data_IF_386600575065
#
_entry.id   IF_386600575065
#
_cell.length_a   1.000
_cell.length_b   1.000
_cell.length_c   1.000
_cell.angle_alpha   90.00
_cell.angle_beta   90.00
_cell.angle_gamma   90.00
#
_symmetry.space_group_name_H-M   'P 1'
#
loop_
_entity.id
_entity.type
_entity.pdbx_description
1 polymer ?
#
# COMPACT_ATOMS: atom_id res chain seq x y z
N UNK A 1 11.61 8.67 -0.45
CA UNK A 1 10.14 8.44 -0.03
C UNK A 1 9.51 9.09 -1.03
N UNK A 2 9.77 10.59 -1.49
CA UNK A 2 9.21 10.87 -2.48
C UNK A 2 9.89 11.06 -3.78
N UNK A 3 10.76 10.72 -4.01
CA UNK A 3 11.64 10.05 -5.45
C UNK A 3 10.53 8.65 -5.73
N UNK A 4 9.94 7.87 -4.95
CA UNK A 4 9.76 6.57 -4.99
C UNK A 4 8.13 6.58 -5.38
N UNK A 5 7.74 7.17 -4.45
CA UNK A 5 6.14 7.03 -4.11
C UNK A 5 5.33 8.24 -4.30
N UNK A 6 6.04 9.41 -4.60
CA UNK A 6 5.35 10.69 -4.74
C UNK A 6 4.43 10.86 -3.91
N UNK A 7 5.13 11.30 -2.16
CA UNK A 7 4.13 11.37 -1.16
C UNK A 7 5.38 12.44 0.05
N UNK A 8 4.13 13.02 0.68
CA UNK A 8 4.66 14.25 1.70
C UNK A 8 4.91 13.54 2.65
N UNK A 9 6.08 13.67 3.88
CA UNK A 9 6.04 13.45 5.27
C UNK A 9 4.32 13.49 5.74
N UNK A 10 3.92 12.16 6.31
CA UNK A 10 2.57 12.03 7.21
C UNK A 10 1.74 11.78 6.14
N UNK A 11 1.42 11.81 5.12
CA UNK A 11 0.62 11.32 3.88
C UNK A 11 1.03 9.98 3.83
N UNK A 12 1.90 8.72 4.61
CA UNK A 12 2.69 7.66 3.94
C UNK A 12 1.15 6.46 3.71
N UNK A 13 1.50 5.95 2.11
CA UNK A 13 -0.13 5.14 2.18
C UNK A 13 0.75 4.13 1.03
N UNK A 14 -0.22 2.88 0.71
CA UNK A 14 0.39 1.82 0.36
C UNK A 14 -0.22 2.14 -1.06
N UNK A 15 -1.17 3.29 -1.58
CA UNK A 15 -1.34 3.55 -2.74
C UNK A 15 -0.55 4.47 -3.50
N UNK A 16 0.46 4.92 -3.00
CA UNK A 16 2.08 5.33 -3.22
C UNK A 16 2.52 4.81 -4.50
N UNK A 17 2.21 3.23 -3.94
CA UNK A 17 3.54 2.19 -5.15
C UNK A 17 3.02 2.51 -6.57
N UNK A 18 1.84 2.90 -6.63
CA UNK A 18 1.42 3.21 -8.41
C UNK A 18 2.24 4.35 -8.55
N UNK A 19 3.15 4.76 -8.10
CA UNK A 19 3.92 6.20 -8.27
C UNK A 19 6.12 5.28 -8.30
N UNK A 20 6.16 4.32 -8.38
CA UNK A 20 7.14 3.66 -7.96
C UNK A 20 6.96 2.56 -9.61
N UNK A 21 7.62 2.92 -10.55
CA UNK A 21 7.18 2.86 -11.75
C UNK A 21 8.29 1.62 -12.01
N UNK A 22 9.34 1.93 -11.32
CA UNK A 22 10.44 0.87 -11.69
C UNK A 22 10.44 -0.31 -10.30
N UNK A 23 9.75 -0.37 -9.66
CA UNK A 23 9.25 -1.27 -8.29
C UNK A 23 10.83 -1.19 -7.11
N UNK A 24 11.20 0.06 -7.08
CA UNK A 24 12.54 -0.09 -6.13
C UNK A 24 12.28 -0.08 -4.43
N UNK A 25 10.62 0.17 -4.35
CA UNK A 25 10.45 -0.06 -2.74
C UNK A 25 9.71 -1.80 -2.80
N UNK A 26 10.30 -2.45 -1.56
CA UNK A 26 9.60 -3.61 -1.45
C UNK A 26 8.56 -3.43 -0.46
N UNK A 27 7.19 -3.75 -0.89
CA UNK A 27 5.79 -3.97 -0.40
C UNK A 27 6.30 -5.55 0.74
N UNK A 28 6.33 -4.80 2.19
CA UNK A 28 6.10 -5.60 3.39
C UNK A 28 4.56 -5.64 4.15
N UNK A 29 4.09 -6.63 4.33
CA UNK A 29 2.82 -6.73 4.96
C UNK A 29 2.89 -7.73 6.38
N UNK A 30 2.10 -7.01 7.41
CA UNK A 30 2.25 -7.99 8.12
C UNK A 30 1.23 -8.70 8.45
N UNK A 31 1.63 -9.89 8.88
CA UNK A 31 0.15 -11.07 8.86
C UNK A 31 -0.69 -10.78 9.82
N UNK A 32 -0.33 -10.08 11.16
CA UNK A 32 -2.10 -9.68 11.50
C UNK A 32 -2.86 -9.25 10.68
N UNK A 33 -2.39 -8.23 9.45
CA UNK A 33 -3.29 -7.40 9.00
C UNK A 33 -4.43 -8.52 7.84
N UNK A 34 -3.50 -9.21 7.76
CA UNK A 34 -4.37 -10.95 6.66
C UNK A 34 -5.86 -10.73 7.52
N UNK A 35 -5.75 -10.74 9.06
CA UNK A 35 -7.09 -11.05 9.48
C UNK A 35 -8.14 -10.19 9.65
N UNK A 36 -7.70 -9.12 9.34
CA UNK A 36 -9.43 -7.80 8.85
C UNK A 36 -9.64 -8.22 7.29
N UNK A 37 -11.23 -7.59 7.41
CA UNK A 37 -11.47 -7.64 6.08
C UNK A 37 -11.63 -6.55 5.19
N UNK A 38 -11.22 -5.29 5.92
CA UNK A 38 -10.83 -4.10 5.50
C UNK A 38 -9.45 -3.70 5.86
N UNK A 39 -8.55 -2.55 5.06
CA UNK A 39 -7.62 -1.79 5.76
C UNK A 39 -8.12 -0.04 5.24
N UNK A 40 -7.79 0.41 5.87
CA UNK A 40 -7.23 2.38 6.37
C UNK A 40 -6.16 2.59 5.62
N UNK A 41 -6.41 3.63 4.68
CA UNK A 41 -5.15 4.28 4.01
C UNK A 41 -5.40 5.71 3.70
N UNK A 42 -4.38 6.34 3.56
CA UNK A 42 -4.72 8.19 3.20
C UNK A 42 -4.59 7.78 1.72
N UNK A 43 -5.27 8.25 0.86
CA UNK A 43 -5.41 8.37 -0.38
C UNK A 43 -4.15 9.40 -0.68
N UNK A 44 -2.68 8.77 -0.90
CA UNK A 44 -1.97 10.00 -0.88
C UNK A 44 -1.66 11.00 -0.36
N UNK A 45 -2.68 11.47 0.32
CA UNK A 45 -2.49 12.56 1.31
C UNK A 45 -3.57 12.63 2.36
N UNK A 46 -3.15 12.93 3.66
CA UNK A 46 -3.89 12.62 4.90
C UNK A 46 -4.96 13.71 5.45
N UNK A 47 -5.56 14.47 4.86
CA UNK A 47 -6.33 15.22 5.14
C UNK A 47 -7.61 14.03 4.54
N UNK A 48 -7.64 12.80 4.16
CA UNK A 48 -8.89 11.62 4.02
C UNK A 48 -8.50 10.72 4.19
N UNK A 49 -9.24 9.62 4.42
CA UNK A 49 -9.00 8.04 5.02
C UNK A 49 -10.02 7.25 4.30
N UNK A 50 -9.48 6.37 3.15
CA UNK A 50 -10.26 5.67 2.56
C UNK A 50 -10.02 3.92 3.14
N UNK A 51 -11.38 3.21 3.43
CA UNK A 51 -11.61 2.15 3.60
C UNK A 51 -11.79 0.62 2.26
N UNK A 52 -10.72 0.42 2.40
CA UNK A 52 -10.80 -0.77 1.16
C UNK A 52 -10.55 -2.36 1.59
N UNK A 53 -11.08 -2.98 0.72
CA UNK A 53 -10.84 -4.26 0.70
C UNK A 53 -9.83 -4.70 0.93
N UNK A 54 -9.79 -5.45 1.64
CA UNK A 54 -8.44 -6.06 2.01
C UNK A 54 -7.80 -6.99 0.98
N UNK A 55 -9.22 -7.88 0.42
CA UNK A 55 -9.10 -8.74 -1.03
C UNK A 55 -8.96 -8.30 -2.01
N UNK A 56 -9.57 -6.93 -2.47
CA UNK A 56 -9.07 -5.97 -3.63
C UNK A 56 -7.84 -5.93 -3.93
N UNK A 57 -7.38 -5.04 -2.55
CA UNK A 57 -5.91 -4.54 -2.59
C UNK A 57 -4.62 -6.12 -3.13
N UNK A 58 -5.38 -7.18 -2.34
CA UNK A 58 -3.80 -8.37 -2.29
C UNK A 58 -4.58 -8.20 -4.05
N UNK A 59 -5.95 -8.99 -4.21
CA UNK A 59 -5.99 -9.69 -5.67
C UNK A 59 -6.23 -8.97 -7.28
N UNK A 60 -6.21 -7.60 -6.89
CA UNK A 60 -6.66 -6.67 -7.87
C UNK A 60 -5.56 -5.42 -8.15
N UNK A 61 -5.82 -4.85 -7.44
CA UNK A 61 -4.65 -3.63 -7.45
C UNK A 61 -3.27 -3.94 -7.18
N UNK A 62 -2.42 -4.62 -6.28
CA UNK A 62 -1.04 -5.07 -5.89
C UNK A 62 -0.84 -5.26 -7.70
N UNK A 63 -1.41 -6.51 -7.68
CA UNK A 63 -1.21 -7.36 -9.17
C UNK A 63 -1.22 -6.56 -10.82
N UNK A 64 -1.77 -5.34 -10.54
CA UNK A 64 -1.85 -4.72 -11.48
C UNK A 64 -1.27 -3.56 -11.41
N UNK A 65 -0.59 -3.00 -10.13
CA UNK A 65 0.65 -2.29 -10.31
C UNK A 65 1.92 -3.34 -10.02
N UNK A 66 1.62 -4.60 -10.69
CA UNK A 66 3.24 -5.54 -10.53
C UNK A 66 3.96 -5.65 -9.54
N UNK A 67 3.55 -5.48 -8.11
CA UNK A 67 3.94 -5.87 -6.89
C UNK A 67 3.77 -6.94 -6.52
N UNK A 68 4.74 -7.45 -6.13
CA UNK A 68 4.92 -8.78 -5.33
C UNK A 68 4.70 -7.92 -3.33
N UNK A 69 4.56 -9.09 -2.67
CA UNK A 69 3.89 -9.27 -1.53
C UNK A 69 4.91 -10.17 -0.69
N UNK A 70 5.74 -9.45 0.61
CA UNK A 70 6.50 -10.22 1.39
C UNK A 70 5.69 -10.06 2.57
N UNK A 71 5.23 -10.93 3.66
CA UNK A 71 4.47 -11.84 4.62
C UNK A 71 5.64 -11.42 5.70
N UNK A 72 5.42 -10.90 6.80
CA UNK A 72 6.37 -10.72 7.80
C UNK A 72 5.09 -10.22 9.75
N UNK A 73 6.45 -11.09 10.31
CA UNK A 73 5.79 -11.45 11.79
C UNK A 73 6.34 -10.13 12.09
N UNK A 74 6.06 -9.33 13.07
CA UNK A 74 6.89 -8.24 13.64
C UNK A 74 6.74 -8.63 15.60
#
# INVERSE_FOLDING_TARGET
MTEYLDITPGSVSVLGLMNDKDCKVQLLIDKDILQQEYIGCHPCVNTASLKISLKDLLSRCLPYIKYDITFVEL
#
